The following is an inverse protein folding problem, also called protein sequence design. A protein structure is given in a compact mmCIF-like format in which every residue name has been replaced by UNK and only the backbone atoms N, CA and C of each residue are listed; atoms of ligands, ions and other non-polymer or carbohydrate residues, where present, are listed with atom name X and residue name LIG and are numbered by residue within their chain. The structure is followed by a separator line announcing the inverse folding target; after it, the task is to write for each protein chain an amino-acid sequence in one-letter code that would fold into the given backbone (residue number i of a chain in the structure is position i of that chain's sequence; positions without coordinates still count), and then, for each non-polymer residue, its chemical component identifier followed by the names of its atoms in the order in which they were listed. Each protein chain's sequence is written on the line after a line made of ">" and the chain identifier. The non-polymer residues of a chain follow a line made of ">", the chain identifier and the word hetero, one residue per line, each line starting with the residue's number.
data_IF_245665360305
#
_entry.id   IF_245665360305
#
_cell.length_a   1.000
_cell.length_b   1.000
_cell.length_c   1.000
_cell.angle_alpha   90.00
_cell.angle_beta   90.00
_cell.angle_gamma   90.00
#
_symmetry.space_group_name_H-M   'P 1'
#
loop_
_entity.id
_entity.type
_entity.pdbx_description
1 polymer ?
#
# COMPACT_ATOMS: atom_id res chain seq x y z
N UNK A 1 -36.39 -28.16 -0.94
CA UNK A 1 -34.92 -28.40 -0.69
C UNK A 1 -34.14 -27.83 -1.99
N UNK A 2 -34.35 -28.64 -2.89
CA UNK A 2 -33.82 -28.04 -4.15
C UNK A 2 -33.75 -26.81 -4.59
N UNK A 3 -34.81 -25.81 -4.52
CA UNK A 3 -34.48 -24.59 -4.63
C UNK A 3 -33.92 -23.78 -3.06
N UNK A 4 -34.19 -23.89 -1.92
CA UNK A 4 -33.52 -23.29 -1.27
C UNK A 4 -31.93 -23.80 -1.31
N UNK A 5 -31.55 -24.44 -1.61
CA UNK A 5 -29.94 -24.88 -2.23
C UNK A 5 -29.94 -24.00 -3.52
N UNK A 6 -30.16 -24.08 -4.17
CA UNK A 6 -29.95 -22.86 -5.52
C UNK A 6 -30.27 -21.70 -4.98
N UNK A 7 -31.18 -20.83 -4.07
CA UNK A 7 -31.40 -19.59 -3.70
C UNK A 7 -29.92 -19.75 -2.67
N UNK A 8 -29.61 -20.17 -1.75
CA UNK A 8 -28.24 -19.90 -1.22
C UNK A 8 -27.40 -20.08 -2.04
N UNK A 9 -27.25 -20.61 -3.36
CA UNK A 9 -26.26 -20.46 -3.93
C UNK A 9 -25.89 -19.39 -5.08
N UNK A 10 -27.20 -19.30 -5.33
CA UNK A 10 -27.24 -17.62 -6.16
C UNK A 10 -27.11 -16.86 -5.37
N UNK A 11 -27.22 -16.40 -4.04
CA UNK A 11 -26.97 -15.53 -2.92
C UNK A 11 -25.17 -15.43 -2.32
N UNK A 12 -24.54 -16.76 -2.18
CA UNK A 12 -23.09 -16.76 -2.34
C UNK A 12 -22.83 -16.36 -3.60
N UNK A 13 -22.87 -16.20 -4.56
CA UNK A 13 -22.40 -16.00 -5.92
C UNK A 13 -22.60 -14.57 -6.18
N UNK A 14 -23.70 -13.94 -5.81
CA UNK A 14 -23.81 -12.54 -5.89
C UNK A 14 -23.07 -12.03 -4.88
N UNK A 15 -22.99 -12.08 -3.39
CA UNK A 15 -22.08 -11.35 -2.47
C UNK A 15 -20.69 -11.59 -2.97
N UNK A 16 -20.49 -12.84 -4.03
CA UNK A 16 -19.03 -13.03 -4.23
C UNK A 16 -18.57 -12.06 -5.42
N UNK A 17 -19.55 -11.99 -6.15
CA UNK A 17 -19.61 -11.38 -7.56
C UNK A 17 -19.66 -9.20 -7.26
N UNK A 18 -20.22 -9.33 -6.02
CA UNK A 18 -20.50 -7.55 -5.26
C UNK A 18 -18.89 -7.29 -4.67
N UNK A 19 -18.23 -8.70 -3.49
CA UNK A 19 -16.96 -7.93 -3.05
C UNK A 19 -16.08 -8.23 -4.72
N UNK A 20 -16.03 -8.84 -5.40
CA UNK A 20 -14.99 -8.88 -6.56
C UNK A 20 -15.14 -7.34 -7.44
N UNK A 21 -16.36 -6.90 -7.58
CA UNK A 21 -16.72 -5.66 -8.49
C UNK A 21 -16.29 -4.56 -7.91
N UNK A 22 -16.71 -4.40 -6.04
CA UNK A 22 -15.98 -3.13 -4.98
C UNK A 22 -14.39 -3.20 -5.34
N UNK A 23 -13.53 -4.88 -4.96
CA UNK A 23 -12.31 -4.71 -5.25
C UNK A 23 -11.76 -4.20 -6.68
N UNK A 24 -12.61 -4.73 -7.36
CA UNK A 24 -11.68 -4.01 -9.09
C UNK A 24 -11.83 -2.97 -8.74
N UNK A 25 -13.20 -2.01 -8.78
CA UNK A 25 -12.79 -0.37 -8.44
C UNK A 25 -12.37 -0.37 -7.57
N UNK A 26 -11.72 -0.60 -6.74
CA UNK A 26 -10.72 0.52 -6.21
C UNK A 26 -9.29 0.02 -6.71
N UNK A 27 -8.64 -0.87 -6.82
CA UNK A 27 -7.75 -1.37 -7.79
C UNK A 27 -7.35 -0.24 -8.96
N UNK A 28 -8.55 -0.38 -9.94
CA UNK A 28 -8.43 0.28 -11.01
C UNK A 28 -8.36 2.14 -10.72
N UNK A 29 -9.05 2.41 -9.63
CA UNK A 29 -9.10 4.18 -9.51
C UNK A 29 -7.78 4.15 -8.30
N UNK A 30 -7.36 3.05 -8.00
CA UNK A 30 -5.53 2.91 -7.21
C UNK A 30 -4.45 3.47 -8.50
N UNK A 31 -4.65 2.03 -9.49
CA UNK A 31 -3.93 1.89 -10.59
C UNK A 31 -4.45 2.36 -12.10
N UNK A 32 -4.84 3.63 -12.43
CA UNK A 32 -5.32 4.14 -13.67
C UNK A 32 -4.61 3.81 -14.89
N UNK A 33 -3.64 3.84 -15.08
CA UNK A 33 -2.15 4.07 -15.50
C UNK A 33 -2.12 2.48 -16.02
N UNK A 34 -2.04 1.35 -14.95
CA UNK A 34 -2.00 0.31 -15.60
C UNK A 34 -2.96 -0.76 -16.06
N UNK A 35 -2.88 -0.90 -17.50
CA UNK A 35 -3.98 -1.33 -18.09
C UNK A 35 -5.05 -2.69 -17.94
N UNK A 36 -5.83 -2.68 -17.53
CA UNK A 36 -6.65 -3.62 -16.90
C UNK A 36 -6.41 -4.51 -17.78
N UNK A 37 -6.33 -4.81 -18.57
CA UNK A 37 -6.60 -6.48 -19.92
C UNK A 37 -5.60 -7.67 -19.01
N UNK A 38 -5.06 -7.32 -17.85
CA UNK A 38 -4.27 -8.53 -17.42
C UNK A 38 -5.35 -8.92 -16.12
N UNK A 39 -5.54 -8.09 -15.66
CA UNK A 39 -6.98 -8.47 -14.60
C UNK A 39 -7.92 -8.90 -15.03
N UNK A 40 -9.00 -9.06 -16.51
CA UNK A 40 -9.50 -9.33 -17.63
C UNK A 40 -9.18 -10.62 -17.54
N UNK A 41 -8.06 -10.90 -18.02
CA UNK A 41 -7.18 -12.22 -18.61
C UNK A 41 -7.24 -13.26 -17.02
N UNK A 42 -7.37 -12.92 -16.20
CA UNK A 42 -7.29 -13.80 -14.81
C UNK A 42 -8.68 -14.45 -14.05
N UNK A 43 -9.76 -13.38 -14.83
CA UNK A 43 -11.09 -13.83 -14.48
C UNK A 43 -12.35 -14.16 -15.30
N UNK A 44 -11.83 -13.89 -16.66
CA UNK A 44 -12.55 -14.00 -18.04
C UNK A 44 -12.90 -15.61 -17.84
N UNK A 45 -11.58 -16.41 -17.87
CA UNK A 45 -11.66 -17.91 -17.59
C UNK A 45 -13.30 -18.01 -17.27
N UNK A 46 -14.19 -17.42 -16.05
CA UNK A 46 -14.85 -17.85 -15.23
C UNK A 46 -16.29 -17.25 -15.12
N UNK A 47 -16.08 -16.20 -15.86
CA UNK A 47 -17.25 -15.44 -16.06
C UNK A 47 -17.34 -14.49 -17.69
N UNK A 48 -18.20 -15.51 -18.56
CA UNK A 48 -18.28 -14.65 -19.99
C UNK A 48 -19.15 -13.24 -20.05
N UNK A 49 -18.62 -12.52 -21.63
CA UNK A 49 -19.24 -11.66 -22.19
C UNK A 49 -20.03 -10.41 -21.45
N UNK A 50 -20.74 -10.56 -20.36
CA UNK A 50 -20.99 -9.32 -19.40
C UNK A 50 -20.46 -8.39 -18.64
N UNK A 51 -19.03 -8.41 -18.74
CA UNK A 51 -18.12 -7.93 -18.71
C UNK A 51 -17.47 -6.50 -19.59
N UNK A 52 -17.24 -7.28 -21.06
CA UNK A 52 -16.59 -6.19 -21.60
C UNK A 52 -17.30 -4.64 -21.77
N UNK A 53 -18.75 -4.22 -21.69
CA UNK A 53 -19.38 -3.19 -21.27
C UNK A 53 -18.76 -2.18 -20.36
N UNK A 54 -19.38 -2.81 -19.30
CA UNK A 54 -19.02 -2.33 -18.47
C UNK A 54 -17.58 -1.55 -17.89
N UNK A 55 -16.72 -2.26 -18.44
CA UNK A 55 -15.50 -2.21 -18.17
C UNK A 55 -14.51 -0.98 -19.20
N UNK A 56 -15.05 -1.32 -20.66
CA UNK A 56 -14.93 -0.49 -21.85
C UNK A 56 -15.46 1.14 -21.26
N UNK A 57 -16.10 1.22 -20.68
CA UNK A 57 -17.48 2.51 -20.34
C UNK A 57 -16.88 2.91 -19.85
N UNK A 58 -16.30 2.24 -18.28
CA UNK A 58 -15.21 2.57 -16.84
C UNK A 58 -14.20 3.25 -17.91
N UNK A 59 -13.40 2.93 -18.65
CA UNK A 59 -12.17 3.26 -19.11
C UNK A 59 -11.52 4.01 -19.89
N UNK A 60 -13.38 4.86 -20.96
CA UNK A 60 -13.78 5.65 -21.68
C UNK A 60 -14.00 6.92 -20.88
N UNK A 61 -14.31 7.17 -19.76
CA UNK A 61 -14.81 8.66 -18.72
C UNK A 61 -13.26 8.53 -18.39
N UNK A 62 -12.62 7.53 -18.37
CA UNK A 62 -11.00 7.94 -17.73
C UNK A 62 -10.00 8.45 -18.76
N UNK A 63 -10.47 8.30 -19.79
CA UNK A 63 -9.41 8.76 -20.95
C UNK A 63 -9.95 10.26 -21.68
N UNK A 64 -11.06 10.40 -21.21
CA UNK A 64 -11.13 11.82 -20.99
C UNK A 64 -10.11 13.18 -20.12
N UNK A 65 -9.55 13.39 -21.08
CA UNK A 65 -8.46 14.06 -19.75
C UNK A 65 -8.73 15.62 -18.69
N UNK A 66 -10.51 16.03 -18.89
CA UNK A 66 -10.94 16.93 -18.34
C UNK A 66 -11.49 16.38 -17.43
N UNK A 67 -12.06 14.94 -17.17
CA UNK A 67 -12.75 14.08 -16.40
C UNK A 67 -12.04 13.89 -15.14
N UNK A 68 -11.09 13.88 -15.61
CA UNK A 68 -9.89 13.34 -14.70
C UNK A 68 -10.41 13.55 -12.98
N UNK A 69 -10.14 12.37 -11.90
CA UNK A 69 -10.11 12.95 -10.97
C UNK A 69 -9.05 13.38 -10.33
N UNK A 70 -9.40 14.39 -9.21
CA UNK A 70 -7.93 15.35 -8.39
C UNK A 70 -7.24 14.21 -8.37
N UNK A 71 -5.42 14.56 -8.56
CA UNK A 71 -4.36 13.58 -8.31
C UNK A 71 -4.72 12.51 -8.88
N UNK A 72 -5.58 12.36 -9.76
CA UNK A 72 -5.85 10.78 -10.58
C UNK A 72 -4.30 9.88 -10.66
N UNK A 73 -4.27 8.68 -11.23
CA UNK A 73 -3.13 8.11 -10.81
C UNK A 73 -1.75 8.48 -10.24
N UNK A 74 -0.35 7.81 -10.29
CA UNK A 74 0.46 7.88 -9.65
C UNK A 74 1.08 9.17 -10.23
N UNK A 75 0.40 10.65 -9.32
CA UNK A 75 1.34 11.90 -10.13
C UNK A 75 2.18 12.55 -8.49
N UNK A 76 3.25 13.55 -8.48
CA UNK A 76 3.02 14.74 -7.39
C UNK A 76 2.23 14.97 -6.40
N UNK A 77 1.34 15.47 -7.10
CA UNK A 77 0.17 15.66 -6.01
C UNK A 77 -0.72 14.56 -5.51
N UNK A 78 -0.27 13.48 -5.50
CA UNK A 78 -1.05 12.16 -5.09
C UNK A 78 0.42 11.69 -4.07
N UNK A 79 1.89 12.10 -4.34
CA UNK A 79 3.06 11.35 -3.34
C UNK A 79 2.83 12.63 -2.29
N UNK A 80 2.74 13.59 -2.50
CA UNK A 80 2.58 14.88 -1.82
C UNK A 80 1.65 13.81 -0.52
N UNK A 81 0.03 14.46 -0.55
CA UNK A 81 -0.65 13.79 -0.24
C UNK A 81 -0.29 12.79 1.03
N UNK A 82 0.32 11.50 -0.21
CA UNK A 82 0.99 10.11 0.60
C UNK A 82 2.35 10.36 1.66
N UNK A 83 2.60 11.36 1.34
CA UNK A 83 3.77 11.56 2.18
C UNK A 83 3.14 12.64 3.76
N UNK A 84 2.45 13.94 3.22
CA UNK A 84 2.00 14.00 4.24
C UNK A 84 1.05 13.30 5.35
N UNK A 85 0.11 12.79 5.00
CA UNK A 85 -0.91 11.98 5.43
C UNK A 85 0.18 10.51 6.01
N UNK A 86 0.88 10.00 5.75
CA UNK A 86 1.65 8.53 6.09
C UNK A 86 3.00 9.43 7.44
N UNK A 87 3.26 11.02 7.27
CA UNK A 87 4.44 11.15 8.37
C UNK A 87 3.25 11.54 9.72
N UNK A 88 2.15 11.89 9.20
CA UNK A 88 0.98 12.19 10.14
C UNK A 88 0.87 10.51 10.96
N UNK A 89 0.29 9.85 10.01
CA UNK A 89 0.21 8.56 10.66
C UNK A 89 1.17 7.82 11.55
N UNK A 90 2.66 8.11 11.45
CA UNK A 90 3.67 7.52 11.22
C UNK A 90 3.67 7.94 12.87
N UNK A 91 3.31 9.41 13.46
CA UNK A 91 3.18 9.80 14.93
C UNK A 91 2.63 8.98 15.79
N UNK A 92 1.28 8.76 14.40
CA UNK A 92 0.22 8.14 15.87
C UNK A 92 0.95 6.82 16.18
N UNK A 93 1.43 5.95 14.90
CA UNK A 93 1.87 4.36 15.50
C UNK A 93 3.20 4.40 16.34
N UNK A 94 4.07 5.70 16.29
CA UNK A 94 5.07 5.42 16.81
C UNK A 94 4.43 6.06 18.20
N UNK A 95 3.80 6.46 18.75
CA UNK A 95 3.10 6.86 19.92
C UNK A 95 2.37 5.86 20.26
N UNK A 96 1.72 4.90 19.85
CA UNK A 96 1.25 3.90 20.58
C UNK A 96 2.24 2.54 20.35
N UNK A 97 2.94 2.54 19.66
CA UNK A 97 4.00 1.35 19.98
C UNK A 97 4.77 2.15 21.19
N UNK A 98 5.46 3.05 21.37
CA UNK A 98 5.86 3.96 22.87
C UNK A 98 5.11 3.10 23.74
N UNK A 99 3.74 3.57 23.63
CA UNK A 99 2.77 3.35 24.62
C UNK A 99 2.49 2.26 25.53
N UNK A 100 2.67 1.00 24.18
CA UNK A 100 2.51 -0.38 24.22
C UNK A 100 3.83 -0.64 25.16
N UNK A 101 5.26 -0.65 24.67
CA UNK A 101 6.18 -0.73 24.92
C UNK A 101 6.70 -0.16 26.59
N UNK A 102 6.21 1.31 26.56
CA UNK A 102 6.80 1.87 27.74
C UNK A 102 5.52 1.95 29.04
N UNK A 103 4.54 1.66 28.78
CA UNK A 103 2.92 1.92 29.20
C UNK A 103 3.11 3.54 29.74
N UNK A 104 3.64 4.11 29.12
CA UNK A 104 3.53 5.79 28.95
C UNK A 104 3.19 6.56 28.10
N UNK A 105 2.47 7.50 28.23
CA UNK A 105 1.58 8.10 27.02
C UNK A 105 2.38 9.25 26.40
N UNK A 106 3.55 9.42 25.56
CA UNK A 106 4.79 10.23 25.41
C UNK A 106 4.29 10.42 23.55
N UNK A 107 3.84 11.58 23.50
CA UNK A 107 3.72 11.64 21.94
C UNK A 107 4.93 12.40 21.47
N UNK A 108 5.13 10.97 20.12
CA UNK A 108 6.38 10.92 19.31
C UNK A 108 6.71 11.70 18.65
N UNK A 109 8.49 12.44 18.63
CA UNK A 109 8.08 13.73 17.48
C UNK A 109 9.43 12.97 16.92
N UNK A 110 9.37 13.49 16.18
CA UNK A 110 10.40 13.02 14.39
C UNK A 110 11.08 14.39 14.58
N UNK A 111 11.96 14.60 13.57
CA UNK A 111 13.58 15.18 13.44
C UNK A 111 12.54 16.73 12.88
N UNK A 112 11.45 16.80 12.89
CA UNK A 112 10.74 17.48 12.80
C UNK A 112 9.52 17.96 13.40
N UNK A 113 9.87 19.95 14.05
CA UNK A 113 8.72 20.38 15.06
C UNK A 113 7.13 19.87 14.87
N UNK A 114 6.61 19.11 15.44
CA UNK A 114 5.17 18.93 16.03
C UNK A 114 4.81 17.13 15.75
N UNK A 115 3.83 16.71 15.32
CA UNK A 115 3.42 15.31 15.17
C UNK A 115 3.73 15.12 13.90
N UNK A 116 4.68 14.56 13.37
CA UNK A 116 5.06 14.89 11.77
C UNK A 116 6.61 13.89 11.52
N UNK A 117 6.71 12.31 11.32
CA UNK A 117 7.72 11.89 10.97
C UNK A 117 7.73 11.72 9.62
N UNK A 118 8.93 12.46 9.16
CA UNK A 118 9.30 12.38 7.34
C UNK A 118 9.48 10.79 7.00
N UNK A 119 10.33 10.73 8.06
CA UNK A 119 10.05 9.12 7.57
C UNK A 119 9.36 7.58 7.15
N UNK A 120 8.32 7.99 7.85
CA UNK A 120 7.13 7.23 7.74
C UNK A 120 6.67 7.95 6.40
N UNK A 121 6.14 8.92 5.97
CA UNK A 121 5.91 9.50 4.44
C UNK A 121 6.84 8.98 3.52
N UNK A 122 7.95 9.55 3.77
CA UNK A 122 8.93 8.59 2.37
C UNK A 122 8.84 7.55 2.33
N UNK A 123 8.44 6.80 3.24
CA UNK A 123 8.22 5.37 3.04
C UNK A 123 7.22 4.76 2.40
N UNK A 124 5.93 5.54 2.87
CA UNK A 124 4.87 5.74 2.29
C UNK A 124 4.70 5.79 0.15
N UNK A 125 5.73 6.92 0.22
CA UNK A 125 5.85 7.38 -1.31
C UNK A 125 6.92 6.39 -2.03
N UNK A 126 7.85 5.80 -1.17
CA UNK A 126 8.79 4.93 -1.78
C UNK A 126 8.12 3.68 -1.95
N UNK A 127 7.61 2.94 -0.68
CA UNK A 127 6.71 1.67 -1.46
C UNK A 127 5.57 1.85 -2.57
N UNK A 128 5.06 3.13 -2.80
CA UNK A 128 3.96 3.00 -3.63
C UNK A 128 4.52 3.49 -4.84
N UNK A 129 6.05 4.09 -5.38
CA UNK A 129 6.47 4.11 -6.70
C UNK A 129 7.39 3.37 -6.82
N UNK A 130 8.24 2.43 -5.96
CA UNK A 130 8.56 0.86 -6.72
C UNK A 130 7.23 -0.24 -6.65
N UNK A 131 6.65 -0.17 -5.80
CA UNK A 131 5.33 -1.25 -6.07
C UNK A 131 4.14 -0.93 -6.66
N UNK A 132 3.78 0.38 -7.58
CA UNK A 132 2.88 0.46 -8.09
C UNK A 132 2.57 -0.69 -9.27
N UNK A 133 3.72 -0.46 -9.99
CA UNK A 133 3.92 -1.43 -10.93
C UNK A 133 3.90 -2.85 -10.69
N UNK A 134 4.44 -3.45 -9.61
CA UNK A 134 4.15 -4.59 -8.96
C UNK A 134 2.97 -5.06 -8.19
N UNK A 135 1.74 -4.34 -8.68
CA UNK A 135 0.46 -4.86 -7.93
C UNK A 135 0.04 -6.19 -8.60
N UNK A 136 -0.02 -6.32 -10.17
CA UNK A 136 -0.06 -7.21 -10.85
C UNK A 136 0.57 -8.33 -10.31
N UNK A 137 1.39 -8.73 -10.04
CA UNK A 137 2.11 -9.81 -9.47
C UNK A 137 1.40 -10.87 -8.51
N UNK A 138 1.79 -12.12 -8.04
CA UNK A 138 1.17 -13.01 -7.18
C UNK A 138 1.57 -12.07 -5.75
N UNK A 139 1.26 -12.72 -4.35
CA UNK A 139 1.21 -12.23 -3.03
C UNK A 139 2.31 -12.42 -3.05
N UNK A 140 3.42 -13.86 -2.96
CA UNK A 140 4.50 -14.02 -2.29
C UNK A 140 5.62 -13.21 -3.37
N UNK A 141 5.39 -13.14 -4.59
CA UNK A 141 6.70 -12.02 -5.30
C UNK A 141 6.15 -10.32 -4.54
N UNK A 142 5.14 -9.94 -4.30
CA UNK A 142 5.16 -8.50 -3.74
C UNK A 142 5.89 -9.22 -2.36
N UNK A 143 5.30 -9.75 -1.79
CA UNK A 143 6.01 -9.77 -0.36
C UNK A 143 7.73 -9.96 -0.11
N UNK A 144 7.97 -10.58 -1.23
CA UNK A 144 9.65 -11.04 -0.83
C UNK A 144 10.05 -10.06 -1.74
N UNK A 145 9.93 -8.94 -2.85
CA UNK A 145 10.25 -7.99 -3.33
C UNK A 145 10.15 -6.52 -2.19
N UNK A 146 8.90 -6.52 -1.63
CA UNK A 146 8.42 -5.95 -0.40
C UNK A 146 9.91 -5.86 0.49
N UNK A 147 9.99 -7.02 1.26
CA UNK A 147 11.11 -7.79 2.01
C UNK A 147 12.34 -6.82 1.88
N UNK A 148 12.98 -7.08 0.56
CA UNK A 148 13.68 -6.36 0.01
C UNK A 148 14.15 -5.48 0.13
N UNK A 149 13.16 -4.50 -0.52
CA UNK A 149 12.60 -3.49 -0.85
C UNK A 149 12.54 -2.37 0.75
N UNK A 150 11.84 -2.79 1.08
CA UNK A 150 11.88 -2.34 2.69
C UNK A 150 12.82 -2.01 3.70
N UNK A 151 13.68 -3.44 3.70
CA UNK A 151 15.30 -3.37 4.36
C UNK A 151 16.20 -2.76 3.73
N UNK A 152 16.32 -2.41 2.27
CA UNK A 152 16.72 -1.39 1.74
C UNK A 152 16.92 0.27 2.03
N UNK A 153 15.70 0.37 2.32
CA UNK A 153 14.68 1.89 2.29
C UNK A 153 15.35 1.93 3.89
N UNK A 154 15.17 0.80 4.69
CA UNK A 154 15.00 1.46 6.21
C UNK A 154 17.17 1.79 6.64
N UNK A 155 17.75 0.17 6.10
CA UNK A 155 19.20 0.57 5.55
C UNK A 155 19.54 1.90 5.61
N UNK A 156 19.15 2.63 3.94
CA UNK A 156 19.22 4.08 3.50
C UNK A 156 19.21 4.87 4.66
N UNK A 157 17.81 4.86 5.16
CA UNK A 157 17.68 5.81 5.80
C UNK A 157 17.73 5.98 7.46
N UNK A 158 18.77 5.10 7.81
CA UNK A 158 19.76 4.90 9.26
C UNK A 158 20.85 5.63 8.81
N UNK A 159 21.63 4.81 7.52
CA UNK A 159 23.13 5.95 7.18
C UNK A 159 22.97 7.31 6.59
N UNK A 160 21.90 7.56 5.75
CA UNK A 160 21.19 9.17 5.54
C UNK A 160 21.44 9.71 6.77
N UNK A 161 20.41 9.45 8.18
CA UNK A 161 20.06 10.12 9.03
C UNK A 161 21.58 10.48 10.04
N UNK A 162 22.61 9.39 10.22
CA UNK A 162 23.56 8.93 10.79
C UNK A 162 24.76 10.23 9.80
N UNK A 163 24.61 10.30 8.45
CA UNK A 163 25.67 10.51 7.65
C UNK A 163 25.71 12.19 8.02
N UNK A 164 24.31 12.73 7.32
CA UNK A 164 23.76 14.03 7.87
C UNK A 164 23.32 14.35 8.57
N UNK A 165 22.93 13.87 9.40
CA UNK A 165 22.90 14.76 11.06
C UNK A 165 23.39 14.25 12.34
N UNK A 166 23.83 13.56 12.11
CA UNK A 166 24.50 12.85 13.02
C UNK A 166 24.10 12.07 14.10
N UNK A 167 22.80 11.78 14.13
CA UNK A 167 21.76 11.25 14.42
C UNK A 167 21.37 9.35 14.32
N UNK A 168 21.08 8.61 15.25
CA UNK A 168 20.90 7.22 15.01
C UNK A 168 19.86 7.12 15.69
N UNK A 169 18.61 7.40 15.00
CA UNK A 169 17.28 6.24 15.25
C UNK A 169 17.13 5.02 15.71
N UNK A 170 17.72 4.28 14.91
CA UNK A 170 17.62 2.91 15.58
C UNK A 170 18.66 2.41 15.91
N UNK A 171 19.03 1.12 16.43
CA UNK A 171 20.68 -0.01 16.51
C UNK A 171 20.22 -1.25 16.59
N UNK A 172 20.42 -2.03 15.45
CA UNK A 172 19.96 -3.44 15.39
C UNK A 172 21.48 -4.44 15.52
N UNK A 173 21.98 -3.64 16.00
CA UNK A 173 23.95 -4.33 16.10
C UNK A 173 23.56 -5.79 17.49
N UNK A 174 22.86 -5.65 18.03
CA UNK A 174 22.55 -7.00 19.07
C UNK A 174 21.26 -8.07 18.98
N UNK A 175 20.83 -7.43 17.75
CA UNK A 175 20.10 -8.75 17.06
C UNK A 175 20.59 -9.39 16.05
N UNK A 176 20.27 -10.69 16.15
CA UNK A 176 20.70 -11.89 14.94
C UNK A 176 20.57 -11.20 13.65
N UNK A 177 21.13 -11.51 12.71
CA UNK A 177 21.06 -11.59 11.47
C UNK A 177 21.13 -9.77 10.93
N UNK A 178 21.30 -8.72 11.82
CA UNK A 178 21.61 -7.68 11.17
C UNK A 178 22.36 -7.79 10.46
N UNK A 179 22.21 -6.10 9.68
CA UNK A 179 23.54 -5.97 8.66
C UNK A 179 23.85 -4.75 8.95
N UNK A 180 25.10 -4.43 9.51
CA UNK A 180 25.68 -3.22 9.77
C UNK A 180 24.84 -2.14 11.07
N UNK A 181 23.97 -3.07 12.12
CA UNK A 181 23.06 -2.54 12.84
C UNK A 181 21.79 -1.53 12.71
N UNK A 182 21.88 -1.73 10.92
CA UNK A 182 21.26 -0.66 10.06
C UNK A 182 19.64 -0.99 9.58
N UNK A 183 19.51 -2.46 9.46
CA UNK A 183 18.53 -3.52 9.39
C UNK A 183 18.96 -5.08 10.06
N UNK A 184 18.07 -5.76 9.95
CA UNK A 184 17.72 -7.53 10.22
C UNK A 184 17.05 -8.07 9.48
N UNK A 185 17.24 -9.12 9.84
CA UNK A 185 16.33 -10.26 8.86
C UNK A 185 14.64 -9.99 9.24
N UNK A 186 14.06 -10.30 10.41
CA UNK A 186 13.12 -10.00 11.42
C UNK A 186 12.18 -8.58 10.69
N UNK A 187 12.96 -7.58 10.94
CA UNK A 187 12.62 -6.26 9.79
C UNK A 187 12.17 -6.19 8.59
N UNK A 188 13.02 -7.20 7.49
CA UNK A 188 13.08 -7.36 6.28
C UNK A 188 11.58 -7.59 6.11
N UNK A 189 10.90 -9.02 6.98
CA UNK A 189 10.31 -10.16 6.60
C UNK A 189 8.78 -9.12 7.12
N UNK A 190 9.14 -8.30 8.25
CA UNK A 190 7.77 -6.89 8.79
C UNK A 190 7.84 -6.71 7.72
N UNK A 191 8.29 -6.01 6.48
CA UNK A 191 8.64 -4.47 5.53
C UNK A 191 7.73 -5.55 4.20
N UNK A 192 8.40 -6.96 4.32
CA UNK A 192 7.94 -7.70 3.41
C UNK A 192 5.91 -7.88 3.60
N UNK A 193 5.42 -8.18 4.75
CA UNK A 193 4.50 -8.15 4.96
C UNK A 193 3.88 -6.72 4.79
N UNK A 194 3.97 -5.57 5.38
CA UNK A 194 3.52 -4.01 5.50
C UNK A 194 3.67 -3.66 3.93
N UNK A 195 4.65 -4.29 2.56
CA UNK A 195 4.05 -4.00 1.42
C UNK A 195 3.13 -4.56 0.50
N UNK A 196 2.93 -5.87 1.32
CA UNK A 196 2.14 -6.87 0.98
C UNK A 196 0.40 -6.08 1.17
N UNK A 197 0.28 -5.75 2.64
CA UNK A 197 -1.01 -4.71 2.85
C UNK A 197 -1.12 -3.38 2.39
N UNK A 198 0.40 -2.29 2.14
CA UNK A 198 0.16 -1.61 0.96
C UNK A 198 -0.29 -1.48 -0.13
N UNK A 199 0.16 -2.34 -0.80
CA UNK A 199 -0.23 -3.00 -2.31
C UNK A 199 -1.93 -3.00 -2.63
N UNK A 200 -2.16 -4.09 -1.29
CA UNK A 200 -3.26 -4.69 -1.61
C UNK A 200 -4.78 -3.92 -0.97
N UNK A 201 -4.60 -3.12 0.13
CA UNK A 201 -5.00 -2.75 0.84
C UNK A 201 -5.40 -1.28 1.30
N UNK A 202 -4.11 -0.83 1.53
CA UNK A 202 -3.89 0.55 2.36
C UNK A 202 -3.82 1.75 0.80
N UNK A 203 -2.46 1.46 0.14
CA UNK A 203 -2.82 2.72 -0.85
C UNK A 203 -3.74 2.69 -1.73
N UNK A 204 -4.90 1.23 -2.02
CA UNK A 204 -6.37 1.69 -2.80
C UNK A 204 -7.14 2.28 -2.21
N UNK A 205 -6.82 2.65 -0.61
CA UNK A 205 -7.98 3.15 0.53
C UNK A 205 -7.59 4.26 0.23
N UNK A 206 -6.06 4.98 0.43
CA UNK A 206 -5.91 6.27 0.30
C UNK A 206 -5.56 7.02 -0.78
N UNK A 207 -5.57 6.11 -1.98
CA UNK A 207 -6.02 7.06 -3.50
C UNK A 207 -6.97 7.35 -3.46
N UNK A 208 -7.96 6.46 -2.96
CA UNK A 208 -9.31 6.78 -2.98
C UNK A 208 -9.71 8.19 -2.24
N UNK A 209 -9.40 8.30 -0.79
CA UNK A 209 -9.22 9.40 -0.53
C UNK A 209 -8.51 10.90 -0.51
N UNK A 210 -7.38 10.68 -1.67
CA UNK A 210 -7.38 11.71 -2.18
C UNK A 210 -7.77 12.43 -3.25
N UNK A 211 -8.00 11.46 -4.63
CA UNK A 211 -9.06 11.19 -5.34
C UNK A 211 -10.44 11.96 -4.90
#
# INVERSE_FOLDING_TARGET
>A
DADEEKIKLIGENCNRLFTENILRRRLANAFPDLKTSVYLGMISDKVGEVKDKNMTEYTAVFENKEERPFAFGLCFTKLFYLFVIGSLFGTILETLWAFMIDGNFQVRVGLVYGPFIPVYGGGACFLTVVLYKLYKLNDTLIYVISAVVGASFEYFCSWFQETVFGTVSWDYSDTPLNFNGRTNLMYALIWGFLGLVWVRFVYPWMARLIE
#
